data_IF_204542269565
#
_entry.id   IF_204542269565
#
_cell.length_a   1.000
_cell.length_b   1.000
_cell.length_c   1.000
_cell.angle_alpha   90.00
_cell.angle_beta   90.00
_cell.angle_gamma   90.00
#
_symmetry.space_group_name_H-M   'P 1'
#
loop_
_entity.id
_entity.type
_entity.pdbx_description
1 polymer ?
#
# COMPACT_ATOMS: atom_id res chain seq x y z
N UNK A 1 -20.60 44.74 -66.90
CA UNK A 1 -19.13 44.01 -67.22
C UNK A 1 -18.45 44.45 -65.80
N UNK A 2 -19.19 43.73 -64.59
CA UNK A 2 -18.41 44.18 -62.83
C UNK A 2 -18.68 42.39 -62.24
N UNK A 3 -18.59 41.28 -63.06
CA UNK A 3 -18.59 40.15 -61.96
C UNK A 3 -17.94 38.78 -62.28
N UNK A 4 -16.55 39.55 -62.66
CA UNK A 4 -15.56 38.45 -62.69
C UNK A 4 -14.47 38.28 -62.09
N UNK A 5 -14.06 39.78 -61.36
CA UNK A 5 -13.18 39.86 -60.92
C UNK A 5 -13.17 39.22 -58.97
N UNK A 6 -14.22 39.08 -58.53
CA UNK A 6 -14.41 38.33 -57.29
C UNK A 6 -14.22 36.57 -57.21
N UNK A 7 -14.85 36.25 -58.51
CA UNK A 7 -14.80 34.82 -58.33
C UNK A 7 -13.16 33.84 -58.69
N UNK A 8 -12.17 34.99 -59.04
CA UNK A 8 -10.71 34.42 -59.26
C UNK A 8 -10.02 34.79 -57.74
N UNK A 9 -10.46 35.55 -57.10
CA UNK A 9 -10.09 35.95 -55.93
C UNK A 9 -10.15 34.78 -54.56
N UNK A 10 -11.46 34.29 -54.80
CA UNK A 10 -11.74 33.22 -54.06
C UNK A 10 -10.92 31.69 -54.55
N UNK A 11 -10.53 31.50 -55.32
CA UNK A 11 -9.98 30.57 -56.25
C UNK A 11 -8.35 30.65 -55.76
N UNK A 12 -8.20 31.78 -55.45
CA UNK A 12 -6.46 31.99 -55.14
C UNK A 12 -6.27 31.13 -53.24
N UNK A 13 -7.43 31.97 -52.72
CA UNK A 13 -6.97 31.58 -51.50
C UNK A 13 -7.48 30.02 -51.02
N UNK A 14 -7.91 29.26 -52.19
CA UNK A 14 -8.47 28.33 -51.68
C UNK A 14 -6.92 27.13 -52.21
N UNK A 15 -6.67 27.66 -52.39
CA UNK A 15 -5.55 27.10 -53.39
C UNK A 15 -4.28 26.99 -52.55
N UNK A 16 -3.93 28.41 -51.51
CA UNK A 16 -2.98 28.28 -50.92
C UNK A 16 -2.86 27.46 -49.44
N UNK A 17 -4.56 27.01 -48.82
CA UNK A 17 -4.45 26.15 -47.76
C UNK A 17 -4.39 24.77 -47.91
N UNK A 18 -4.71 24.61 -49.43
CA UNK A 18 -4.32 23.12 -49.81
C UNK A 18 -3.03 22.73 -49.43
N UNK A 19 -1.89 23.29 -49.60
CA UNK A 19 -0.23 23.25 -49.11
C UNK A 19 0.72 23.10 -48.06
N UNK A 20 -0.46 23.32 -46.74
CA UNK A 20 0.27 23.19 -45.58
C UNK A 20 -0.40 21.91 -44.39
N UNK A 21 -0.55 21.22 -44.80
CA UNK A 21 -0.75 19.95 -44.51
C UNK A 21 0.53 19.09 -44.54
N UNK A 22 1.66 20.00 -43.95
CA UNK A 22 3.06 19.02 -43.86
C UNK A 22 2.70 17.57 -42.89
N UNK A 23 2.94 16.60 -43.56
CA UNK A 23 2.92 15.38 -43.07
C UNK A 23 4.20 15.26 -42.42
N UNK A 24 3.68 15.73 -40.41
CA UNK A 24 4.70 15.29 -39.82
C UNK A 24 5.06 13.75 -39.73
N UNK A 25 5.99 13.27 -40.70
CA UNK A 25 6.11 12.11 -40.93
C UNK A 25 7.45 12.02 -39.72
N UNK A 26 6.67 11.28 -38.83
CA UNK A 26 6.97 10.80 -37.35
C UNK A 26 8.34 9.86 -38.15
N UNK A 27 9.40 10.48 -38.61
CA UNK A 27 10.54 9.57 -38.26
C UNK A 27 11.05 8.29 -37.29
N UNK A 28 10.87 6.98 -37.28
CA UNK A 28 11.27 6.95 -35.87
C UNK A 28 12.62 6.37 -36.14
N UNK A 29 13.04 7.16 -35.54
CA UNK A 29 14.56 6.60 -35.63
C UNK A 29 15.03 5.82 -34.77
N UNK A 30 15.44 4.66 -35.67
CA UNK A 30 15.69 3.10 -34.99
C UNK A 30 17.15 3.42 -34.19
N UNK A 31 17.28 4.06 -33.07
CA UNK A 31 18.36 3.87 -32.32
C UNK A 31 19.64 2.68 -31.95
N UNK A 32 21.01 2.64 -32.42
CA UNK A 32 21.76 1.11 -31.87
C UNK A 32 20.97 0.56 -30.86
N UNK A 33 21.21 -0.76 -31.09
CA UNK A 33 21.05 -1.30 -29.64
C UNK A 33 22.11 -1.34 -28.86
N UNK A 34 21.33 -0.99 -27.65
CA UNK A 34 22.41 -1.50 -26.88
C UNK A 34 22.47 -2.63 -25.74
N UNK A 35 23.51 -3.32 -24.67
CA UNK A 35 22.92 -3.60 -23.80
C UNK A 35 22.02 -3.87 -22.95
N UNK A 36 21.59 -2.36 -22.75
CA UNK A 36 19.82 -2.45 -21.95
C UNK A 36 19.21 -2.56 -22.68
N UNK A 37 19.30 -3.04 -23.83
CA UNK A 37 17.48 -3.53 -24.93
C UNK A 37 17.20 -4.98 -24.08
N UNK A 38 18.16 -5.85 -23.53
CA UNK A 38 18.13 -7.21 -23.01
C UNK A 38 18.02 -7.34 -21.66
N UNK A 39 18.60 -6.08 -21.09
CA UNK A 39 19.08 -6.33 -19.92
C UNK A 39 17.87 -6.85 -18.80
N UNK A 40 17.90 -7.78 -17.74
CA UNK A 40 17.10 -7.79 -16.81
C UNK A 40 17.76 -7.39 -15.35
N UNK A 41 16.63 -6.76 -14.85
CA UNK A 41 17.34 -6.10 -13.84
C UNK A 41 17.40 -6.82 -12.52
N UNK A 42 16.28 -7.41 -12.24
CA UNK A 42 15.89 -7.81 -10.60
C UNK A 42 15.89 -9.50 -11.25
N UNK A 43 16.34 -10.74 -11.34
CA UNK A 43 16.71 -11.48 -11.57
C UNK A 43 16.86 -12.84 -10.72
N UNK A 44 15.57 -13.73 -10.26
CA UNK A 44 16.10 -14.67 -9.03
C UNK A 44 16.82 -15.72 -10.12
N UNK A 45 18.01 -15.94 -9.14
CA UNK A 45 18.73 -17.02 -9.60
C UNK A 45 18.51 -18.11 -9.55
N UNK A 46 19.17 -19.14 -9.62
CA UNK A 46 18.83 -20.83 -9.54
C UNK A 46 19.09 -21.19 -8.17
N UNK A 47 20.01 -20.78 -7.32
CA UNK A 47 20.19 -20.62 -5.95
C UNK A 47 19.76 -19.84 -5.49
N UNK A 48 18.66 -19.18 -5.46
CA UNK A 48 17.90 -18.50 -4.54
C UNK A 48 18.19 -17.03 -4.77
N UNK A 49 19.47 -16.66 -5.23
CA UNK A 49 19.99 -15.21 -4.39
C UNK A 49 19.44 -14.40 -6.14
N UNK A 50 19.26 -13.01 -5.52
CA UNK A 50 18.87 -12.08 -6.68
C UNK A 50 20.01 -11.20 -7.11
N UNK A 51 20.09 -11.14 -8.32
CA UNK A 51 21.01 -10.31 -9.05
C UNK A 51 20.21 -8.59 -9.94
N UNK A 52 20.18 -7.93 -8.83
CA UNK A 52 20.25 -6.42 -9.34
C UNK A 52 21.15 -5.65 -10.17
N UNK A 53 20.88 -5.51 -11.13
CA UNK A 53 21.43 -4.37 -12.99
C UNK A 53 21.06 -3.22 -13.07
N UNK A 54 22.11 -2.58 -13.64
CA UNK A 54 21.49 -1.13 -14.51
C UNK A 54 22.86 -1.22 -15.21
N UNK A 55 22.41 -0.77 -16.68
CA UNK A 55 23.17 -0.25 -18.04
C UNK A 55 23.29 1.42 -17.39
N UNK A 56 25.01 1.56 -16.85
CA UNK A 56 24.74 2.85 -16.74
C UNK A 56 26.63 2.63 -17.52
N UNK A 57 27.00 2.63 -18.66
CA UNK A 57 28.28 2.54 -18.87
C UNK A 57 29.25 3.93 -19.02
N UNK A 58 28.78 5.24 -18.44
CA UNK A 58 29.88 6.44 -18.39
C UNK A 58 29.75 6.47 -16.93
N UNK A 59 28.98 6.17 -15.98
CA UNK A 59 29.19 5.95 -14.35
C UNK A 59 30.54 5.60 -13.94
N UNK A 60 31.01 6.45 -13.09
CA UNK A 60 32.41 5.83 -11.91
C UNK A 60 31.77 4.97 -10.82
N UNK A 61 30.45 5.33 -10.15
CA UNK A 61 30.32 4.42 -9.16
C UNK A 61 28.64 4.63 -9.12
N UNK A 62 28.29 3.24 -8.80
CA UNK A 62 26.78 2.48 -8.97
C UNK A 62 26.80 2.15 -7.27
N UNK A 63 26.05 1.87 -6.35
CA UNK A 63 25.51 1.70 -5.43
C UNK A 63 24.32 0.96 -5.28
N UNK A 64 23.61 0.43 -4.69
CA UNK A 64 22.01 0.07 -4.79
C UNK A 64 21.52 -0.22 -3.21
N UNK A 65 20.56 0.59 -2.73
CA UNK A 65 20.17 1.15 -1.87
C UNK A 65 18.36 1.00 -1.24
N UNK A 66 18.34 0.60 -0.26
CA UNK A 66 16.66 -0.28 -0.15
C UNK A 66 16.43 -1.34 1.40
N UNK A 67 15.37 -1.76 1.28
CA UNK A 67 15.24 -2.96 2.44
C UNK A 67 16.21 -3.57 3.11
N UNK A 68 16.89 -4.40 1.59
CA UNK A 68 17.87 -5.42 1.10
C UNK A 68 19.62 -4.96 1.43
N UNK A 69 19.49 -3.83 1.46
CA UNK A 69 21.03 -2.81 1.58
C UNK A 69 20.72 -2.50 3.39
N UNK A 70 20.10 -2.58 4.36
CA UNK A 70 19.86 -2.19 5.43
C UNK A 70 20.33 -0.66 5.36
N UNK A 71 21.38 -0.42 5.93
CA UNK A 71 21.78 1.15 6.30
C UNK A 71 22.87 1.29 5.92
N UNK A 72 23.73 0.55 5.25
CA UNK A 72 24.81 0.58 4.40
C UNK A 72 24.49 0.04 2.86
N UNK A 73 24.88 1.09 1.69
CA UNK A 73 24.56 1.02 0.56
C UNK A 73 25.27 -0.15 -0.39
N UNK A 74 24.89 -1.02 -0.63
CA UNK A 74 25.65 -2.47 -1.43
C UNK A 74 26.34 -1.81 -2.90
N UNK A 75 27.75 -1.73 -2.80
CA UNK A 75 28.46 -1.57 -4.05
C UNK A 75 27.82 -2.11 -5.05
N UNK A 76 27.65 -1.91 -6.09
CA UNK A 76 28.15 -2.54 -7.74
C UNK A 76 29.02 -2.95 -8.32
N UNK A 77 29.53 -3.82 -9.26
CA UNK A 77 30.63 -4.12 -10.07
C UNK A 77 30.19 -3.68 -11.38
N UNK A 78 31.11 -2.69 -12.06
CA UNK A 78 30.71 -2.69 -13.75
C UNK A 78 31.35 -3.79 -14.63
N UNK A 79 30.70 -4.07 -15.39
CA UNK A 79 31.25 -5.24 -16.00
C UNK A 79 32.08 -4.60 -17.76
N UNK A 80 32.33 -5.17 -18.46
CA UNK A 80 32.72 -4.66 -19.79
C UNK A 80 31.56 -3.93 -20.54
N UNK A 81 30.50 -4.80 -20.91
CA UNK A 81 29.48 -3.89 -21.32
C UNK A 81 28.63 -2.65 -20.86
N UNK A 82 29.33 -2.34 -19.62
CA UNK A 82 28.97 -0.83 -19.24
C UNK A 82 27.61 -1.46 -17.96
N UNK A 83 27.33 -2.63 -17.76
CA UNK A 83 25.93 -2.66 -16.87
C UNK A 83 26.67 -2.80 -15.17
N UNK A 84 26.13 -2.46 -14.36
CA UNK A 84 26.69 -2.26 -13.44
C UNK A 84 25.78 -3.63 -12.55
N UNK A 85 26.23 -4.44 -11.66
CA UNK A 85 25.69 -5.53 -11.16
C UNK A 85 25.56 -5.35 -9.40
N UNK A 86 25.08 -5.96 -8.98
CA UNK A 86 25.14 -6.44 -7.63
C UNK A 86 24.45 -7.80 -7.14
N UNK A 87 24.73 -8.99 -6.68
CA UNK A 87 24.02 -10.08 -6.49
C UNK A 87 23.74 -10.40 -4.79
N UNK A 88 22.59 -10.15 -4.24
CA UNK A 88 21.86 -10.46 -2.77
C UNK A 88 21.36 -11.72 -2.33
N UNK A 89 21.75 -12.39 -1.54
CA UNK A 89 21.33 -13.85 -1.16
C UNK A 89 20.94 -13.41 0.58
N UNK A 90 20.29 -14.59 0.96
CA UNK A 90 19.90 -14.89 2.16
C UNK A 90 18.37 -13.95 2.27
N UNK A 91 17.45 -13.70 1.31
CA UNK A 91 16.40 -13.26 0.97
C UNK A 91 15.36 -13.88 1.15
N UNK A 92 14.55 -13.46 2.12
CA UNK A 92 13.47 -13.93 2.70
C UNK A 92 11.96 -13.38 1.73
N UNK A 93 11.01 -14.42 1.50
CA UNK A 93 10.02 -14.10 0.42
C UNK A 93 9.52 -12.84 1.03
N UNK A 94 9.25 -11.67 0.07
CA UNK A 94 8.32 -10.69 0.70
C UNK A 94 8.77 -9.72 -0.68
N UNK A 95 7.86 -8.19 -0.28
CA UNK A 95 8.14 -7.09 -1.04
C UNK A 95 9.31 -6.42 -0.60
N UNK A 96 10.33 -5.84 -1.57
CA UNK A 96 11.04 -5.30 -0.85
C UNK A 96 11.81 -3.76 -1.40
N UNK A 97 11.28 -2.69 -1.12
CA UNK A 97 12.06 -1.11 -1.94
C UNK A 97 13.97 -1.53 -2.02
N UNK A 98 13.77 -1.21 -3.65
CA UNK A 98 15.36 -0.89 -3.74
C UNK A 98 15.17 0.39 -4.47
N UNK A 99 16.38 0.79 -4.53
CA UNK A 99 17.23 2.01 -5.74
C UNK A 99 18.55 2.36 -5.84
N UNK A 100 18.66 2.68 -7.07
CA UNK A 100 19.85 3.11 -7.56
C UNK A 100 20.59 4.33 -6.64
N UNK A 101 22.15 4.17 -7.15
CA UNK A 101 22.63 5.53 -6.80
C UNK A 101 23.83 5.46 -7.45
N UNK A 102 23.42 6.42 -8.87
CA UNK A 102 24.34 6.46 -10.03
C UNK A 102 25.40 7.89 -10.09
N UNK A 103 26.28 7.95 -9.19
CA UNK A 103 27.68 9.16 -9.07
C UNK A 103 26.15 10.29 -8.56
N UNK A 104 25.95 9.55 -7.61
CA UNK A 104 25.36 10.80 -6.51
C UNK A 104 24.13 11.30 -6.94
N UNK A 105 23.60 10.18 -7.96
CA UNK A 105 22.18 10.58 -8.52
C UNK A 105 21.24 9.51 -8.25
N UNK A 106 19.97 9.38 -7.01
CA UNK A 106 19.01 8.55 -6.73
C UNK A 106 17.66 8.18 -7.62
N UNK A 107 17.86 6.96 -8.65
CA UNK A 107 17.28 6.73 -9.58
C UNK A 107 16.64 5.41 -9.51
N UNK A 108 14.89 5.17 -10.22
CA UNK A 108 14.59 4.02 -10.07
C UNK A 108 15.28 3.09 -10.68
N UNK A 109 14.69 1.77 -10.85
CA UNK A 109 15.25 0.94 -11.70
C UNK A 109 14.42 1.10 -12.71
N UNK A 110 15.15 1.59 -14.23
CA UNK A 110 14.53 1.57 -15.47
C UNK A 110 13.57 0.48 -15.95
N UNK A 111 14.34 -0.59 -15.53
CA UNK A 111 13.99 -2.21 -15.84
C UNK A 111 12.82 -2.82 -15.06
N UNK A 112 12.01 -1.89 -13.64
CA UNK A 112 11.22 -2.58 -12.78
C UNK A 112 9.95 -2.66 -13.32
N UNK A 113 9.12 -3.30 -13.18
CA UNK A 113 7.82 -3.03 -13.41
C UNK A 113 6.62 -2.56 -12.86
N UNK A 114 7.01 -2.25 -11.41
CA UNK A 114 6.66 -1.63 -9.88
C UNK A 114 7.78 -0.60 -9.38
N UNK A 115 6.78 0.55 -9.22
CA UNK A 115 8.08 1.61 -8.25
C UNK A 115 6.53 1.86 -7.25
N UNK A 116 6.95 2.30 -6.09
CA UNK A 116 6.66 3.36 -5.01
C UNK A 116 7.77 4.44 -4.39
N UNK A 117 6.70 5.37 -4.55
CA UNK A 117 7.47 6.80 -4.80
C UNK A 117 9.06 6.93 -5.38
N UNK A 118 10.11 6.97 -4.46
CA UNK A 118 11.12 6.92 -5.01
C UNK A 118 11.79 5.47 -5.05
N UNK A 119 11.37 4.38 -4.93
CA UNK A 119 11.99 3.21 -4.83
C UNK A 119 11.21 1.87 -6.07
N UNK A 120 11.87 1.32 -6.57
CA UNK A 120 11.44 0.31 -7.20
C UNK A 120 11.18 -0.86 -6.48
N UNK A 121 10.37 -1.65 -6.72
CA UNK A 121 9.93 -2.66 -5.43
C UNK A 121 10.36 -4.46 -6.68
N UNK A 122 11.53 -5.16 -5.51
CA UNK A 122 11.44 -6.87 -6.08
C UNK A 122 10.43 -7.21 -4.96
N UNK A 123 10.08 -8.05 -5.61
CA UNK A 123 8.84 -8.75 -5.50
C UNK A 123 9.84 -10.34 -5.25
N UNK A 124 9.99 -10.55 -4.12
CA UNK A 124 10.61 -12.48 -3.87
C UNK A 124 9.74 -13.22 -3.20
N UNK A 125 9.40 -13.80 -4.64
CA UNK A 125 8.46 -14.95 -4.39
C UNK A 125 8.90 -16.55 -5.04
N UNK A 126 10.25 -16.91 -4.61
CA UNK A 126 10.79 -17.73 -5.00
C UNK A 126 10.57 -19.40 -5.44
N UNK A 127 9.11 -19.86 -4.76
CA UNK A 127 8.51 -21.00 -4.93
C UNK A 127 7.32 -20.82 -5.74
N UNK A 128 6.38 -19.95 -5.54
CA UNK A 128 5.77 -18.98 -6.85
C UNK A 128 4.25 -19.74 -5.77
N UNK A 129 4.34 -20.06 -4.45
CA UNK A 129 3.14 -20.84 -3.93
C UNK A 129 3.14 -20.32 -2.49
N UNK A 130 4.27 -19.17 -2.49
CA UNK A 130 3.35 -17.84 -0.97
C UNK A 130 2.76 -17.80 -0.95
N UNK A 131 1.37 -17.13 -0.10
CA UNK A 131 0.29 -16.99 0.46
C UNK A 131 0.34 -15.09 -0.18
N UNK A 132 1.38 -14.92 -0.81
CA UNK A 132 0.81 -13.31 -1.58
C UNK A 132 1.68 -13.16 -2.61
N UNK A 133 1.59 -14.66 -2.89
CA UNK A 133 2.05 -14.73 -4.86
C UNK A 133 0.85 -14.75 -5.42
N UNK A 134 1.31 -14.27 -6.78
CA UNK A 134 0.42 -14.23 -7.72
C UNK A 134 -0.17 -15.65 -8.22
N UNK A 135 -1.06 -16.49 -7.59
CA UNK A 135 -1.53 -17.69 -7.47
C UNK A 135 -2.71 -17.57 -9.58
N UNK A 136 -2.98 -18.68 -9.90
CA UNK A 136 -3.99 -19.08 -10.62
C UNK A 136 -5.08 -19.34 -10.40
N UNK A 137 -5.77 -18.08 -10.17
CA UNK A 137 -7.17 -17.69 -9.26
C UNK A 137 -8.15 -17.02 -9.66
N UNK A 138 -9.17 -16.52 -9.94
CA UNK A 138 -10.06 -15.46 -10.17
C UNK A 138 -9.50 -14.27 -9.19
N UNK A 139 -9.27 -13.11 -10.05
CA UNK A 139 -8.41 -12.35 -9.11
C UNK A 139 -9.73 -11.02 -8.71
N UNK A 140 -9.60 -9.91 -7.72
CA UNK A 140 -10.42 -9.13 -7.52
C UNK A 140 -9.97 -7.80 -8.13
N UNK A 141 -9.97 -6.75 -7.55
CA UNK A 141 -9.28 -5.70 -8.29
C UNK A 141 -9.14 -4.14 -7.19
N UNK A 142 -7.62 -3.70 -7.51
CA UNK A 142 -7.64 -2.48 -6.29
C UNK A 142 -7.41 -1.68 -7.21
N UNK A 143 -7.80 -0.62 -6.94
CA UNK A 143 -8.64 0.76 -7.62
C UNK A 143 -7.87 1.84 -6.62
N UNK A 144 -7.31 2.68 -7.57
CA UNK A 144 -7.26 4.02 -6.77
C UNK A 144 -8.73 4.53 -6.56
N UNK A 145 -9.04 5.91 -5.83
CA UNK A 145 -10.24 6.35 -5.58
C UNK A 145 -9.74 7.95 -4.69
N UNK A 146 -10.58 9.11 -5.09
CA UNK A 146 -10.30 10.49 -5.33
C UNK A 146 -11.64 11.09 -3.91
N UNK A 147 -11.47 11.63 -3.00
CA UNK A 147 -12.52 12.08 -2.19
C UNK A 147 -12.25 13.84 -1.61
N UNK A 148 -13.25 14.39 -1.29
CA UNK A 148 -12.91 15.47 -0.72
C UNK A 148 -12.79 15.70 0.86
N UNK A 149 -12.02 15.56 1.38
CA UNK A 149 -11.71 15.79 3.16
C UNK A 149 -12.26 17.09 3.30
N UNK A 150 -13.53 17.13 4.72
CA UNK A 150 -13.86 18.40 5.19
C UNK A 150 -12.27 18.75 6.20
N UNK A 151 -11.90 17.38 7.02
CA UNK A 151 -11.58 17.34 7.78
C UNK A 151 -9.37 18.00 8.01
N UNK A 152 -9.02 17.85 6.02
CA UNK A 152 -7.86 18.23 5.71
C UNK A 152 -7.93 19.28 5.10
N UNK A 153 -9.28 19.82 3.83
CA UNK A 153 -10.00 21.01 3.27
C UNK A 153 -9.12 20.92 1.93
N UNK A 154 -9.02 19.07 1.90
CA UNK A 154 -8.34 18.81 0.39
C UNK A 154 -8.80 17.85 -0.46
N UNK A 155 -8.39 17.48 -1.77
CA UNK A 155 -8.67 16.19 -2.55
C UNK A 155 -7.58 15.07 -1.81
N UNK A 156 -8.10 14.06 -1.43
CA UNK A 156 -7.04 12.77 -1.03
C UNK A 156 -7.45 11.40 -1.45
N UNK A 157 -6.34 10.69 -1.45
CA UNK A 157 -6.51 9.11 -2.33
C UNK A 157 -6.71 8.18 -1.24
N UNK A 158 -7.06 6.90 -2.31
CA UNK A 158 -7.13 5.80 -1.07
C UNK A 158 -7.14 4.88 -2.22
N UNK A 159 -7.06 3.80 -1.96
CA UNK A 159 -7.16 2.44 -3.04
C UNK A 159 -8.17 1.81 -2.13
N UNK A 160 -8.63 0.78 -2.76
CA UNK A 160 -9.47 0.20 -2.41
C UNK A 160 -9.52 -1.53 -2.74
N UNK A 161 -9.62 -2.67 -2.19
CA UNK A 161 -9.79 -3.88 -3.35
C UNK A 161 -11.24 -4.41 -3.03
N UNK A 162 -11.46 -4.65 -3.95
CA UNK A 162 -12.85 -5.40 -4.20
C UNK A 162 -12.59 -6.73 -4.64
N UNK A 163 -13.66 -7.84 -4.48
CA UNK A 163 -13.44 -9.44 -4.34
C UNK A 163 -13.26 -9.87 -6.17
N UNK A 164 -12.88 -11.10 -6.38
CA UNK A 164 -13.03 -11.23 -7.61
C UNK A 164 -14.88 -11.37 -7.93
N UNK A 165 -15.42 -10.57 -8.99
CA UNK A 165 -16.95 -11.12 -9.75
C UNK A 165 -17.46 -10.11 -8.80
N UNK A 166 -17.35 -9.07 -7.95
CA UNK A 166 -17.25 -7.60 -7.63
C UNK A 166 -18.77 -6.86 -8.27
N UNK A 167 -18.33 -6.63 -9.63
CA UNK A 167 -19.35 -5.56 -10.70
C UNK A 167 -20.48 -7.08 -10.90
N UNK A 168 -20.64 -7.70 -10.58
CA UNK A 168 -22.12 -8.75 -11.00
C UNK A 168 -22.35 -9.24 -9.29
N UNK A 169 -21.98 -8.72 -8.50
CA UNK A 169 -22.28 -9.01 -6.80
C UNK A 169 -23.80 -8.05 -6.64
N UNK A 170 -24.94 -8.56 -6.40
CA UNK A 170 -25.78 -7.89 -6.02
C UNK A 170 -26.45 -7.94 -4.67
N UNK A 171 -25.51 -7.88 -3.65
CA UNK A 171 -26.13 -7.79 -2.30
C UNK A 171 -24.65 -6.29 -1.88
N UNK A 172 -25.52 -6.14 -0.37
CA UNK A 172 -24.45 -5.43 0.34
C UNK A 172 -23.22 -6.23 0.94
N UNK A 173 -21.84 -5.62 1.07
CA UNK A 173 -20.90 -6.24 1.43
C UNK A 173 -20.47 -5.52 2.91
N UNK A 174 -19.97 -6.26 3.44
CA UNK A 174 -19.16 -5.55 4.74
C UNK A 174 -17.64 -4.77 4.28
N UNK A 175 -17.03 -3.90 5.28
CA UNK A 175 -15.86 -3.12 4.73
C UNK A 175 -14.74 -3.25 5.78
N UNK A 176 -14.00 -3.55 5.39
CA UNK A 176 -12.92 -3.41 5.97
C UNK A 176 -11.57 -2.43 5.61
N UNK A 177 -11.65 -1.46 6.65
CA UNK A 177 -10.82 -0.32 6.56
C UNK A 177 -9.51 -0.55 7.48
N UNK A 178 -7.99 -0.79 6.44
CA UNK A 178 -7.16 -0.53 6.66
C UNK A 178 -5.93 0.31 6.56
N UNK A 179 -5.71 0.27 7.42
CA UNK A 179 -4.20 1.79 7.87
C UNK A 179 -3.03 1.12 7.54
N UNK A 180 -2.29 2.05 7.24
CA UNK A 180 -0.85 1.99 7.07
C UNK A 180 0.00 2.42 7.97
N UNK A 181 1.23 2.66 8.50
CA UNK A 181 1.94 3.06 9.82
C UNK A 181 2.90 4.50 9.00
N UNK A 182 3.35 4.87 9.91
CA UNK A 182 4.20 5.86 9.81
C UNK A 182 5.30 5.99 8.50
N UNK A 183 5.35 7.13 7.67
CA UNK A 183 6.06 7.11 6.16
C UNK A 183 6.03 6.57 5.31
N UNK A 184 4.60 5.49 5.44
CA UNK A 184 4.04 4.94 4.17
C UNK A 184 2.88 5.91 3.55
N UNK A 185 2.45 5.40 2.58
CA UNK A 185 0.73 6.03 2.21
C UNK A 185 -0.28 4.74 2.13
N UNK A 186 -1.13 5.21 1.27
CA UNK A 186 -2.47 4.88 0.45
C UNK A 186 -1.60 3.47 -0.26
N UNK A 187 -0.94 3.22 -0.65
CA UNK A 187 -0.27 2.67 -1.71
C UNK A 187 0.47 1.38 -0.80
N UNK A 188 0.94 1.63 0.59
CA UNK A 188 1.67 0.89 1.59
C UNK A 188 1.32 -0.50 1.50
N UNK A 189 -0.18 -1.08 1.72
CA UNK A 189 -0.80 -2.08 1.68
C UNK A 189 -0.95 -2.79 0.52
N UNK A 190 -1.63 -1.94 -0.25
CA UNK A 190 -1.47 -2.49 -1.55
C UNK A 190 0.19 -3.28 -2.49
N UNK A 191 0.80 -2.69 -2.21
CA UNK A 191 2.12 -2.59 -2.94
C UNK A 191 3.17 -3.62 -1.55
N UNK A 192 3.51 -2.71 -0.86
CA UNK A 192 4.26 -4.08 0.08
C UNK A 192 3.92 -4.49 0.70
N UNK A 193 2.21 -4.49 1.15
CA UNK A 193 1.76 -5.37 1.85
C UNK A 193 1.19 -6.58 1.10
N UNK A 194 0.99 -6.39 0.16
CA UNK A 194 0.52 -7.65 -1.56
C UNK A 194 -0.80 -7.30 -1.33
N UNK A 195 -1.66 -7.03 -0.20
CA UNK A 195 -2.96 -6.86 -0.21
C UNK A 195 -3.88 -7.68 -0.82
N UNK A 196 -4.01 -6.86 -1.95
CA UNK A 196 -5.01 -7.32 -3.08
C UNK A 196 -4.72 -9.34 -3.30
N UNK A 197 -3.27 -9.69 -3.29
CA UNK A 197 -2.84 -10.90 -4.05
C UNK A 197 -3.57 -11.82 -2.47
N UNK A 198 -3.01 -11.61 -1.45
CA UNK A 198 -3.45 -11.94 -0.11
C UNK A 198 -5.04 -12.41 0.16
N UNK A 199 -5.63 -11.29 -0.33
CA UNK A 199 -7.11 -10.90 0.09
C UNK A 199 -7.61 -12.29 -1.28
N UNK A 200 -7.09 -11.95 -2.79
CA UNK A 200 -7.58 -12.98 -3.68
C UNK A 200 -6.83 -14.51 -3.15
N UNK A 201 -6.13 -14.74 -2.93
CA UNK A 201 -6.09 -16.00 -2.63
C UNK A 201 -6.91 -16.40 -1.42
N UNK A 202 -6.78 -15.72 0.21
CA UNK A 202 -7.43 -16.14 0.62
C UNK A 202 -9.57 -16.74 0.01
N UNK A 203 -9.77 -15.16 -0.56
CA UNK A 203 -11.10 -15.30 -0.86
C UNK A 203 -11.29 -17.03 -1.94
N UNK A 204 -10.31 -17.06 -2.90
CA UNK A 204 -10.25 -18.19 -3.64
C UNK A 204 -10.38 -19.43 -2.49
N UNK A 205 -9.55 -19.75 -1.51
CA UNK A 205 -9.66 -20.45 -0.62
C UNK A 205 -10.57 -20.51 0.28
N UNK A 206 -11.88 -19.93 0.17
CA UNK A 206 -13.25 -19.54 0.48
C UNK A 206 -13.36 -19.42 2.38
N UNK A 207 -11.80 -18.37 2.65
CA UNK A 207 -11.27 -18.20 3.86
C UNK A 207 -12.06 -16.85 4.39
N UNK A 208 -12.19 -16.44 3.39
CA UNK A 208 -12.97 -14.86 3.58
C UNK A 208 -14.19 -14.57 3.54
N UNK A 209 -15.28 -13.81 3.71
CA UNK A 209 -16.50 -13.67 3.01
C UNK A 209 -16.23 -12.14 2.19
N UNK A 210 -16.92 -12.54 1.27
CA UNK A 210 -16.50 -11.24 0.26
C UNK A 210 -16.70 -10.08 1.11
N UNK A 211 -16.01 -8.99 0.65
CA UNK A 211 -15.79 -8.22 1.29
C UNK A 211 -15.56 -6.94 0.83
N UNK A 212 -15.59 -5.23 0.83
CA UNK A 212 -14.28 -4.13 0.58
C UNK A 212 -13.28 -3.69 1.46
N UNK A 213 -12.01 -3.95 0.85
CA UNK A 213 -10.97 -3.42 1.71
C UNK A 213 -10.54 -2.24 1.35
N UNK A 214 -10.75 -0.78 1.92
CA UNK A 214 -10.54 0.59 2.02
C UNK A 214 -8.94 0.79 2.55
N UNK A 215 -8.18 0.87 2.36
CA UNK A 215 -6.74 1.22 2.44
C UNK A 215 -6.41 2.74 1.66
N UNK A 216 -6.56 3.54 2.89
CA UNK A 216 -6.82 5.54 3.43
C UNK A 216 -5.33 5.63 3.88
N UNK A 217 -4.77 6.77 2.90
CA UNK A 217 -3.79 7.48 3.30
C UNK A 217 -4.03 7.85 4.88
N UNK A 218 -3.11 7.30 5.66
CA UNK A 218 -3.17 7.82 7.06
C UNK A 218 -2.35 9.06 7.19
N UNK A 219 -1.62 9.71 6.59
CA UNK A 219 0.07 10.69 6.50
C UNK A 219 -0.74 11.58 7.00
N UNK A 220 -1.50 11.84 8.19
CA UNK A 220 -1.92 13.42 8.70
C UNK A 220 -1.64 12.81 10.17
N UNK A 221 -2.17 14.30 10.83
CA UNK A 221 -1.82 14.05 12.59
C UNK A 221 -3.08 12.87 12.97
N UNK A 222 -3.23 12.18 14.08
CA UNK A 222 -4.03 10.90 14.33
C UNK A 222 -5.57 11.74 14.52
N UNK A 223 -5.84 12.91 15.20
CA UNK A 223 -7.08 13.46 15.21
C UNK A 223 -7.49 14.12 14.30
N UNK A 224 -6.87 14.09 12.67
CA UNK A 224 -7.55 14.82 11.76
C UNK A 224 -7.52 13.50 11.45
N UNK A 225 -6.80 12.42 11.20
CA UNK A 225 -7.54 10.74 10.30
C UNK A 225 -8.61 10.49 10.82
N UNK A 226 -8.84 10.74 12.21
CA UNK A 226 -10.02 9.87 12.60
C UNK A 226 -11.06 11.06 12.16
N UNK A 227 -11.27 12.16 12.55
CA UNK A 227 -12.51 13.15 11.61
C UNK A 227 -12.21 12.80 10.68
N UNK A 228 -11.91 12.42 9.77
CA UNK A 228 -11.59 12.21 7.89
C UNK A 228 -12.13 11.00 7.93
N UNK A 229 -11.69 9.79 8.82
CA UNK A 229 -12.25 8.33 8.09
C UNK A 229 -13.39 8.53 9.02
N UNK A 230 -14.21 9.20 10.05
CA UNK A 230 -15.56 8.71 10.49
C UNK A 230 -16.62 9.43 9.62
N UNK A 231 -16.18 11.24 9.27
CA UNK A 231 -16.66 12.32 8.62
C UNK A 231 -16.44 12.19 7.05
N UNK A 232 -15.57 11.80 6.55
CA UNK A 232 -15.65 11.50 4.81
C UNK A 232 -15.13 10.09 4.15
N UNK A 233 -14.18 9.49 4.35
CA UNK A 233 -13.98 8.08 3.93
C UNK A 233 -14.89 7.24 4.11
N UNK A 234 -15.26 6.77 5.40
CA UNK A 234 -17.06 6.07 5.65
C UNK A 234 -17.76 6.73 4.85
N UNK A 235 -18.53 7.73 4.63
CA UNK A 235 -19.40 8.49 4.08
C UNK A 235 -19.64 8.47 2.72
N UNK A 236 -18.25 8.43 1.95
CA UNK A 236 -18.08 8.38 0.92
C UNK A 236 -17.94 7.04 0.03
N UNK A 237 -17.51 6.25 1.39
CA UNK A 237 -17.32 4.00 0.88
C UNK A 237 -19.05 4.25 0.61
N UNK A 238 -19.61 4.48 1.82
CA UNK A 238 -21.16 4.13 1.56
C UNK A 238 -22.61 4.40 0.77
N UNK A 239 -22.03 5.84 0.00
CA UNK A 239 -22.50 6.57 -0.55
C UNK A 239 -21.67 6.13 -2.37
N UNK A 240 -20.68 5.76 -2.22
CA UNK A 240 -20.49 5.11 -3.81
C UNK A 240 -20.63 3.70 -4.00
N UNK A 241 -20.63 2.45 -3.11
CA UNK A 241 -20.72 1.20 -3.22
C UNK A 241 -21.96 0.92 -2.50
N UNK A 242 -22.31 -0.76 -2.60
CA UNK A 242 -23.54 -1.36 -2.38
C UNK A 242 -22.76 -1.96 -0.73
N UNK A 243 -23.09 -1.19 0.20
CA UNK A 243 -22.11 -1.62 1.65
C UNK A 243 -23.19 -2.10 2.57
N UNK A 244 -22.56 -2.25 3.59
CA UNK A 244 -23.63 -2.10 4.92
C UNK A 244 -22.89 -1.31 5.54
N UNK A 245 -24.12 -0.51 6.72
CA UNK A 245 -23.66 0.90 6.74
C UNK A 245 -24.12 1.10 8.34
N UNK A 246 -23.58 -0.60 8.91
CA UNK A 246 -23.44 -0.63 10.35
C UNK A 246 -22.16 -1.12 10.97
N UNK A 247 -22.38 -0.71 12.15
CA UNK A 247 -20.95 -0.98 12.99
C UNK A 247 -20.68 -2.69 12.74
N UNK A 248 -21.37 -3.30 13.17
CA UNK A 248 -21.43 -5.52 13.11
C UNK A 248 -20.86 -5.35 11.66
N UNK A 249 -20.96 -4.51 10.32
CA UNK A 249 -20.06 -4.63 9.58
C UNK A 249 -19.36 -3.73 8.64
N UNK A 250 -18.08 -3.26 9.56
CA UNK A 250 -17.57 -2.58 9.70
C UNK A 250 -16.67 -2.84 10.58
N UNK A 251 -15.15 -3.03 9.93
CA UNK A 251 -13.77 -3.24 10.54
C UNK A 251 -12.62 -2.33 10.24
N UNK A 252 -12.07 -2.05 11.26
CA UNK A 252 -10.58 -1.51 11.46
C UNK A 252 -9.26 -1.55 11.58
N UNK A 253 -8.63 -1.80 10.70
CA UNK A 253 -6.65 -2.18 11.30
C UNK A 253 -6.36 -0.78 11.21
N UNK A 254 -4.60 -0.97 11.69
CA UNK A 254 -3.71 -0.64 11.30
C UNK A 254 -2.47 -0.78 11.76
N UNK A 255 -1.23 -0.40 11.27
CA UNK A 255 -0.18 -1.46 12.07
C UNK A 255 0.95 0.32 11.95
N UNK A 256 1.76 0.14 13.55
CA UNK A 256 2.05 1.19 13.63
C UNK A 256 1.69 2.40 14.07
N UNK A 257 1.93 3.56 13.33
CA UNK A 257 1.41 4.78 13.68
C UNK A 257 -0.69 4.42 13.24
N UNK A 258 -0.83 3.95 12.47
CA UNK A 258 -2.10 3.58 12.20
C UNK A 258 -2.81 2.59 13.07
N UNK A 259 -2.40 2.11 13.90
CA UNK A 259 -2.45 1.06 15.08
C UNK A 259 -2.61 2.08 15.91
N UNK A 260 -1.75 3.21 16.05
CA UNK A 260 -2.57 4.65 17.42
C UNK A 260 -3.46 5.28 16.47
N UNK A 261 -3.64 5.35 15.55
CA UNK A 261 -5.17 5.93 15.29
C UNK A 261 -6.20 5.26 15.23
N UNK A 262 -6.12 3.86 14.84
CA UNK A 262 -6.98 2.81 15.09
C UNK A 262 -7.45 2.97 16.24
N UNK A 263 -6.49 2.92 17.69
CA UNK A 263 -6.78 3.19 19.32
C UNK A 263 -7.19 4.57 19.18
N UNK A 264 -7.34 5.63 18.30
CA UNK A 264 -7.86 7.09 18.96
C UNK A 264 -8.91 6.42 18.26
N UNK A 265 -9.78 5.84 17.35
CA UNK A 265 -11.27 6.10 16.91
C UNK A 265 -11.67 5.20 18.24
N UNK A 266 -11.44 4.34 18.75
CA UNK A 266 -11.57 3.11 19.63
C UNK A 266 -11.80 4.45 21.02
N UNK A 267 -11.34 5.31 21.09
CA UNK A 267 -11.41 6.20 22.43
C UNK A 267 -12.41 7.35 21.89
N UNK A 268 -13.15 7.22 20.66
CA UNK A 268 -14.07 8.19 20.60
C UNK A 268 -14.62 8.29 19.74
N UNK A 269 -14.92 7.33 18.86
CA UNK A 269 -15.78 6.55 17.85
C UNK A 269 -15.96 4.99 18.17
N UNK A 270 -15.87 4.43 18.91
CA UNK A 270 -16.43 2.69 19.00
C UNK A 270 -17.22 2.30 18.84
N UNK A 271 -18.32 3.29 18.82
CA UNK A 271 -19.48 2.64 18.22
C UNK A 271 -19.81 2.27 16.97
N UNK A 272 -18.78 2.94 16.18
CA UNK A 272 -18.48 2.82 14.56
C UNK A 272 -18.55 1.10 14.08
N UNK A 273 -17.49 0.54 14.95
CA UNK A 273 -17.23 -0.68 14.44
C UNK A 273 -17.31 -1.74 15.36
N UNK A 274 -17.74 -2.92 14.96
CA UNK A 274 -17.40 -4.03 15.83
C UNK A 274 -16.28 -4.88 15.51
N UNK A 275 -15.21 -4.51 15.18
CA UNK A 275 -14.33 -5.28 14.46
C UNK A 275 -12.84 -4.32 14.68
N UNK A 276 -11.84 -4.81 15.68
CA UNK A 276 -10.89 -3.99 15.93
C UNK A 276 -8.86 -5.42 15.95
N UNK A 277 -8.37 -4.87 15.05
CA UNK A 277 -6.85 -5.00 15.12
C UNK A 277 -5.86 -4.16 14.85
N UNK A 278 -5.04 -3.90 15.96
CA UNK A 278 -3.84 -3.18 16.42
C UNK A 278 -2.75 -3.91 16.14
N UNK A 279 -1.96 -3.75 15.12
CA UNK A 279 -0.75 -4.10 14.59
C UNK A 279 0.50 -3.73 14.71
N UNK A 280 1.50 -3.93 15.29
CA UNK A 280 2.72 -3.99 16.16
C UNK A 280 2.71 -2.13 16.27
N UNK A 281 2.08 -1.79 17.39
CA UNK A 281 1.16 -0.70 17.72
C UNK A 281 1.07 -0.23 19.40
N UNK A 282 1.43 0.32 19.72
CA UNK A 282 1.13 0.96 21.30
C UNK A 282 1.74 2.27 21.33
N UNK A 283 0.45 3.14 22.67
CA UNK A 283 0.99 4.82 22.92
C UNK A 283 2.53 4.43 23.27
N UNK A 284 3.18 5.81 23.18
CA UNK A 284 4.34 5.84 23.58
C UNK A 284 4.23 6.42 25.33
N UNK A 285 5.04 5.23 25.74
CA UNK A 285 4.85 4.99 27.27
C UNK A 285 5.42 6.31 28.17
N UNK A 286 5.14 6.52 29.13
CA UNK A 286 5.70 7.83 29.57
C UNK A 286 5.65 9.36 28.89
N UNK A 287 4.64 9.45 27.83
CA UNK A 287 4.15 10.60 27.11
C UNK A 287 3.11 10.69 27.80
N UNK A 288 2.79 12.46 27.83
CA UNK A 288 1.21 13.13 28.33
C UNK A 288 0.36 12.21 27.45
N UNK A 289 0.03 11.93 26.29
CA UNK A 289 -0.66 11.39 25.64
C UNK A 289 -1.01 10.16 26.13
N UNK A 290 -0.14 9.23 26.30
CA UNK A 290 -0.53 7.83 27.03
C UNK A 290 -0.99 7.79 28.68
N UNK A 291 -0.92 8.98 29.33
CA UNK A 291 -1.33 9.03 30.57
C UNK A 291 -2.85 9.01 30.37
N UNK A 292 -3.25 10.76 29.52
CA UNK A 292 -4.48 10.74 28.97
C UNK A 292 -5.13 9.70 28.40
N UNK A 293 -5.02 9.10 27.42
CA UNK A 293 -6.09 7.41 26.88
C UNK A 293 -5.99 6.75 27.85
N UNK A 294 -5.17 6.27 28.47
CA UNK A 294 -5.33 5.13 29.57
C UNK A 294 -6.16 5.58 30.74
N UNK A 295 -6.05 6.81 30.96
CA UNK A 295 -7.19 7.58 31.99
C UNK A 295 -8.56 7.29 31.19
N UNK A 296 -8.83 7.73 29.90
CA UNK A 296 -10.38 7.14 29.38
C UNK A 296 -10.39 6.04 29.43
N UNK A 297 -9.91 4.78 29.32
CA UNK A 297 -10.21 3.24 28.57
C UNK A 297 -11.21 2.82 30.29
N UNK A 298 -11.49 2.98 31.20
CA UNK A 298 -12.13 2.47 32.46
C UNK A 298 -13.55 3.27 32.19
N UNK A 299 -13.68 4.28 31.23
CA UNK A 299 -15.57 5.05 30.83
C UNK A 299 -16.11 4.25 29.72
N UNK A 300 -15.02 3.73 28.95
CA UNK A 300 -15.90 3.14 27.61
C UNK A 300 -16.04 1.63 27.65
N UNK A 301 -14.95 0.97 28.84
CA UNK A 301 -14.74 -0.41 27.90
C UNK A 301 -16.18 -0.81 28.17
N UNK A 302 -17.14 -0.72 29.52
CA UNK A 302 -18.20 -1.05 29.30
C UNK A 302 -18.87 -1.39 28.48
N UNK A 303 -19.24 -0.34 27.61
CA UNK A 303 -19.91 -0.27 26.67
C UNK A 303 -19.27 -0.74 25.17
N UNK A 304 -17.73 -0.67 25.10
CA UNK A 304 -17.17 -1.10 23.88
C UNK A 304 -17.70 -2.66 23.79
N UNK A 305 -17.36 -3.31 25.31
CA UNK A 305 -17.70 -4.54 25.26
C UNK A 305 -18.77 -5.40 25.06
N UNK A 306 -19.76 -4.24 25.28
CA UNK A 306 -21.52 -4.96 24.91
C UNK A 306 -21.52 -4.77 23.45
N UNK A 307 -21.23 -4.41 22.58
CA UNK A 307 -21.22 -4.59 20.75
C UNK A 307 -20.13 -4.95 19.84
N UNK A 308 -18.90 -4.43 20.37
CA UNK A 308 -17.50 -4.57 19.53
C UNK A 308 -16.78 -6.55 19.58
N UNK A 309 -17.27 -7.21 18.65
CA UNK A 309 -17.56 -8.72 18.55
C UNK A 309 -15.29 -9.09 18.48
N UNK A 310 -14.75 -8.01 18.62
CA UNK A 310 -13.84 -8.72 18.44
C UNK A 310 -12.26 -7.73 18.50
N UNK A 311 -11.73 -7.49 19.28
CA UNK A 311 -10.01 -6.84 19.64
C UNK A 311 -8.98 -7.30 19.46
N UNK A 312 -7.94 -7.51 18.69
CA UNK A 312 -6.97 -7.90 18.77
C UNK A 312 -5.70 -7.12 18.56
N UNK A 313 -5.14 -7.17 19.51
CA UNK A 313 -3.19 -6.53 19.30
C UNK A 313 -2.55 -7.58 19.03
N UNK A 314 -1.74 -7.41 18.16
CA UNK A 314 -0.38 -8.13 17.54
C UNK A 314 0.94 -7.55 17.86
N UNK A 315 2.45 -8.21 17.54
CA UNK A 315 3.57 -7.65 17.82
C UNK A 315 4.26 -8.34 16.65
N UNK A 316 5.35 -8.17 16.69
CA UNK A 316 6.62 -8.90 15.71
C UNK A 316 7.46 -9.53 16.64
N UNK A 317 7.02 -9.76 18.22
CA UNK A 317 8.30 -10.22 18.89
C UNK A 317 8.59 -9.00 19.41
N UNK A 318 10.08 -9.21 20.39
CA UNK A 318 10.62 -8.67 21.11
C UNK A 318 11.29 -7.46 20.06
N UNK A 319 11.64 -7.82 18.94
CA UNK A 319 12.86 -7.05 18.13
C UNK A 319 11.68 -6.42 17.47
N UNK A 320 10.59 -6.20 17.53
CA UNK A 320 9.18 -4.96 17.07
C UNK A 320 9.75 -3.75 17.80
N UNK A 321 9.92 -2.63 16.94
CA UNK A 321 10.30 -1.31 17.54
C UNK A 321 8.94 -0.59 18.47
N UNK A 322 7.87 -1.67 18.12
CA UNK A 322 6.78 -0.87 18.98
C UNK A 322 6.27 -2.15 20.27
N UNK A 323 7.01 -2.81 20.52
CA UNK A 323 6.51 -3.79 21.08
C UNK A 323 6.34 -3.66 22.44
N UNK A 324 7.25 -2.72 23.25
CA UNK A 324 6.91 -2.38 24.71
C UNK A 324 6.52 -1.48 24.58
N UNK A 325 6.24 -0.59 23.98
CA UNK A 325 4.79 0.53 23.74
C UNK A 325 3.61 -0.48 23.59
N UNK A 326 3.45 -1.48 22.90
CA UNK A 326 2.66 -2.10 22.56
C UNK A 326 2.08 -3.25 23.75
N UNK A 327 2.88 -3.99 24.23
CA UNK A 327 2.69 -4.52 25.92
C UNK A 327 2.12 -3.59 26.87
N UNK A 328 2.74 -2.55 26.76
CA UNK A 328 2.17 -1.50 28.27
C UNK A 328 0.77 -0.96 27.87
N UNK A 329 0.65 -0.56 26.54
CA UNK A 329 -1.14 -0.32 25.67
C UNK A 329 -1.66 -1.47 26.22
N UNK A 330 -1.04 -2.84 25.78
CA UNK A 330 -2.24 -4.18 26.06
C UNK A 330 -2.82 -4.00 27.21
N UNK A 331 -1.19 -4.02 28.48
CA UNK A 331 -1.66 -4.32 29.50
C UNK A 331 -2.90 -2.98 30.11
N UNK A 332 -2.84 -2.13 29.87
CA UNK A 332 -3.77 -1.15 30.11
C UNK A 332 -5.39 -1.01 29.74
N UNK A 333 -5.65 -1.32 28.71
CA UNK A 333 -6.73 -2.11 27.92
C UNK A 333 -7.40 -3.08 28.78
N UNK A 334 -6.42 -4.37 29.19
CA UNK A 334 -6.93 -5.31 29.82
C UNK A 334 -7.29 -4.75 31.26
N UNK A 335 -6.10 -3.94 32.07
CA UNK A 335 -7.02 -3.61 33.29
C UNK A 335 -7.91 -2.31 33.58
N UNK A 336 -8.53 -1.84 32.51
CA UNK A 336 -9.56 -1.09 32.22
C UNK A 336 -10.83 -2.17 31.85
N UNK A 337 -10.66 -3.60 32.01
CA UNK A 337 -11.80 -4.18 31.73
C UNK A 337 -12.02 -4.60 30.04
N UNK A 338 -11.28 -4.20 28.99
CA UNK A 338 -11.49 -4.49 27.69
C UNK A 338 -11.26 -6.10 27.28
N UNK A 339 -12.30 -6.70 26.62
CA UNK A 339 -12.22 -8.37 26.22
C UNK A 339 -11.28 -7.83 25.42
N UNK A 340 -9.74 -8.56 24.97
CA UNK A 340 -8.76 -7.85 23.92
C UNK A 340 -8.19 -9.50 23.91
N UNK A 341 -7.74 -9.92 22.84
CA UNK A 341 -6.78 -11.33 22.07
C UNK A 341 -5.36 -10.42 22.01
N UNK A 342 -4.40 -11.30 22.01
CA UNK A 342 -2.72 -11.02 22.06
C UNK A 342 -2.48 -12.07 20.76
N UNK A 343 -1.46 -11.72 19.93
CA UNK A 343 -0.70 -12.08 18.83
C UNK A 343 0.37 -12.19 18.90
N UNK A 344 1.53 -12.57 18.68
CA UNK A 344 2.88 -12.61 18.40
C UNK A 344 2.89 -13.08 16.52
N UNK A 345 3.34 -12.20 15.74
CA UNK A 345 3.98 -12.82 14.57
C UNK A 345 5.21 -12.96 14.58
N UNK A 346 5.93 -13.80 13.95
CA UNK A 346 7.52 -13.67 13.73
C UNK A 346 7.86 -12.13 12.91
N UNK A 347 8.93 -11.69 12.47
CA UNK A 347 9.89 -10.60 11.71
C UNK A 347 9.65 -9.10 12.28
N UNK A 348 9.92 -9.36 13.63
CA UNK A 348 9.83 -7.47 14.07
C UNK A 348 8.74 -6.42 13.16
N UNK A 349 9.42 -5.16 13.74
CA UNK A 349 8.32 -4.33 12.83
C UNK A 349 8.85 -4.21 11.44
N UNK A 350 8.12 -5.07 10.48
CA UNK A 350 8.10 -5.17 8.92
C UNK A 350 7.16 -5.51 8.37
N UNK A 351 6.99 -5.27 6.96
CA UNK A 351 5.72 -5.60 6.39
C UNK A 351 6.09 -7.26 6.04
N UNK A 352 7.07 -8.14 6.37
CA UNK A 352 6.70 -9.65 6.90
C UNK A 352 5.59 -9.64 7.66
N UNK A 353 6.12 -9.40 8.69
CA UNK A 353 5.07 -9.49 9.92
C UNK A 353 3.82 -9.34 9.59
N UNK A 354 3.43 -7.93 8.92
CA UNK A 354 2.12 -7.71 8.26
C UNK A 354 1.04 -8.31 7.66
N UNK A 355 1.64 -8.82 6.67
CA UNK A 355 1.46 -9.87 5.22
C UNK A 355 1.09 -11.25 6.07
N UNK A 356 1.66 -11.74 7.08
CA UNK A 356 1.24 -13.27 7.88
C UNK A 356 0.14 -11.99 9.03
N UNK A 357 -0.43 -11.19 9.40
CA UNK A 357 -0.94 -10.74 10.12
C UNK A 357 -2.39 -10.45 9.11
N UNK A 358 -2.18 -9.91 8.35
CA UNK A 358 -3.06 -9.81 6.96
C UNK A 358 -3.79 -11.38 6.95
N UNK A 359 -2.67 -12.39 6.62
CA UNK A 359 -3.12 -13.57 6.16
C UNK A 359 -3.83 -14.23 7.46
N UNK A 360 -3.39 -14.07 8.34
CA UNK A 360 -4.31 -14.74 9.22
C UNK A 360 -5.15 -14.10 10.19
N UNK A 361 -5.72 -13.23 10.28
CA UNK A 361 -6.55 -12.20 10.96
C UNK A 361 -7.23 -11.67 10.11
N UNK A 362 -7.81 -11.43 8.84
CA UNK A 362 -8.57 -11.21 8.26
C UNK A 362 -9.96 -12.12 8.23
N UNK A 363 -9.78 -13.41 7.98
CA UNK A 363 -10.56 -15.04 8.45
C UNK A 363 -11.09 -14.95 9.24
N UNK A 364 -11.06 -14.12 10.42
CA UNK A 364 -11.55 -13.81 11.94
C UNK A 364 -12.53 -12.42 11.62
N UNK A 365 -12.48 -11.86 10.63
CA UNK A 365 -13.67 -10.89 10.29
C UNK A 365 -15.13 -11.27 9.76
N UNK A 366 -16.23 -10.26 10.21
CA UNK A 366 -17.61 -10.67 9.62
C UNK A 366 -17.72 -12.44 9.70
N UNK A 367 -17.70 -12.91 11.25
CA UNK A 367 -18.38 -14.03 11.50
C UNK A 367 -18.99 -14.11 12.49
#
# INVERSE_FOLDING_TARGET
MKGNIFLKFLFFILLVDLNLCTVVSAQVRMRPRTPNDTLHSTQILADGTVAFRIYAPNAESVTMSGDLAEYTPAKMTKNADGIWEVVMGGIQPGVYRYSFNVDGVSTLDPKSAQAIETYSLLKYAPSGDEFFALQNVAHGAVSERYYYSTATNSIRRLHLWTPAGFEKMNRKLPVFYLVHGGGDNDRGWPQLGAAGLILDNLYAEGKISPMIVVMPDGHVDTEIFTDDLCENIIPFIESTYNVYTDPAHRALSGLSNGGIQTMNVILKHHEMFDWYIVLSSGWFTGSDTFEKNIARLPSIAKDFNNHVKLLIFTQGGPEDIAYKNGQETLKAFKESGFKCEYFEAPGGHTWYTWRYNLRDLTPRLFK
#
